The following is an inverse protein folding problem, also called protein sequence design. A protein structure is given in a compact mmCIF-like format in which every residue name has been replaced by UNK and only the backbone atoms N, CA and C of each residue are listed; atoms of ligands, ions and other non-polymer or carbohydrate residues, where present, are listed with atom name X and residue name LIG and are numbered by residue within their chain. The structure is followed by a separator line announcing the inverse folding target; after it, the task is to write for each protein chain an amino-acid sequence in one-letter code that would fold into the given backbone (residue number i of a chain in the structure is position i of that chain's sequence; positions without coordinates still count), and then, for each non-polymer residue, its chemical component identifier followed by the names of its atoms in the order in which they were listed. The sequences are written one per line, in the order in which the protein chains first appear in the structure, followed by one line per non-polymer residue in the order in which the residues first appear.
data_IF_266216421932
#
_entry.id   IF_266216421932
#
_cell.length_a   1.000
_cell.length_b   1.000
_cell.length_c   1.000
_cell.angle_alpha   90.00
_cell.angle_beta   90.00
_cell.angle_gamma   90.00
#
_symmetry.space_group_name_H-M   'P 1'
#
loop_
_entity.id
_entity.type
_entity.pdbx_description
1 polymer ?
#
# COMPACT_ATOMS: atom_id res chain seq x y z
N UNK A 1 -12.54 -17.35 -4.06
CA UNK A 1 -12.46 -16.05 -3.97
C UNK A 1 -11.03 -15.53 -4.03
N UNK A 2 -10.78 -14.40 -4.85
CA UNK A 2 -10.00 -13.95 -4.92
C UNK A 2 -9.73 -12.95 -3.72
N UNK A 3 -8.23 -13.18 -3.19
CA UNK A 3 -8.07 -12.44 -2.57
C UNK A 3 -7.42 -11.44 -3.02
N UNK A 4 -8.04 -10.00 -1.90
CA UNK A 4 -7.62 -9.12 -2.84
C UNK A 4 -6.27 -8.11 -1.88
N UNK A 5 -5.94 -9.32 -0.97
CA UNK A 5 -4.87 -8.65 0.01
C UNK A 5 -4.74 -9.57 1.13
N UNK A 6 -3.22 -9.86 1.14
CA UNK A 6 -2.63 -10.39 1.94
C UNK A 6 -1.99 -10.06 3.40
N UNK A 7 -2.39 -10.43 4.54
CA UNK A 7 -1.99 -9.57 6.10
C UNK A 7 -1.13 -10.95 6.33
N UNK A 8 0.35 -10.38 6.91
CA UNK A 8 1.50 -10.90 7.19
C UNK A 8 1.71 -10.45 8.94
N UNK A 9 1.46 -10.86 9.84
CA UNK A 9 2.33 -10.07 11.18
C UNK A 9 3.33 -10.94 11.37
N UNK A 10 4.05 -10.06 11.94
CA UNK A 10 5.71 -10.58 12.02
C UNK A 10 6.29 -11.02 11.03
N UNK A 11 6.54 -9.81 9.78
CA UNK A 11 7.01 -10.19 8.98
C UNK A 11 8.84 -9.87 8.92
N UNK A 12 9.43 -9.12 9.60
CA UNK A 12 10.77 -8.88 9.92
C UNK A 12 11.12 -10.04 10.98
N UNK A 13 12.26 -10.49 10.66
CA UNK A 13 12.65 -11.15 11.98
C UNK A 13 13.55 -10.23 13.17
N UNK A 14 13.75 -8.90 12.33
CA UNK A 14 14.95 -7.76 13.10
C UNK A 14 14.04 -6.70 12.73
N UNK A 15 13.21 -6.85 12.80
CA UNK A 15 11.70 -5.57 12.68
C UNK A 15 12.59 -4.23 13.00
N UNK A 16 13.25 -4.16 14.29
CA UNK A 16 13.86 -3.36 15.25
C UNK A 16 14.94 -2.66 14.31
N UNK A 17 15.96 -3.52 13.62
CA UNK A 17 16.69 -2.62 12.87
C UNK A 17 16.27 -2.02 11.35
N UNK A 18 14.90 -2.48 11.35
CA UNK A 18 14.55 -2.12 9.75
C UNK A 18 13.84 -0.33 10.09
N UNK A 19 12.81 -0.29 11.32
CA UNK A 19 12.73 0.60 12.33
C UNK A 19 13.64 1.82 12.21
N UNK A 20 14.86 1.34 13.11
CA UNK A 20 16.05 2.13 12.96
C UNK A 20 16.37 2.98 11.99
N UNK A 21 16.56 2.16 10.32
CA UNK A 21 16.77 3.27 9.20
C UNK A 21 16.17 4.19 9.15
N UNK A 22 14.75 3.72 9.55
CA UNK A 22 14.48 5.39 9.19
C UNK A 22 14.90 6.90 9.80
N UNK A 23 15.65 6.85 10.61
CA UNK A 23 16.31 7.68 11.54
C UNK A 23 17.77 7.97 10.73
N UNK A 24 18.54 7.00 9.96
CA UNK A 24 19.67 6.82 9.20
C UNK A 24 19.52 7.30 7.70
N UNK A 25 18.38 7.25 7.49
CA UNK A 25 18.01 7.93 6.07
C UNK A 25 18.07 6.53 5.17
N UNK A 26 18.52 5.65 5.32
CA UNK A 26 18.74 4.28 4.40
C UNK A 26 17.34 3.72 4.56
N UNK A 27 16.58 2.94 3.63
CA UNK A 27 16.12 2.16 2.78
C UNK A 27 16.80 0.53 3.22
N UNK A 28 16.63 -0.29 3.87
CA UNK A 28 17.16 -1.62 3.99
C UNK A 28 16.34 -2.57 2.96
N UNK A 29 16.72 -3.15 2.39
CA UNK A 29 16.17 -4.77 1.92
C UNK A 29 17.23 -5.31 1.62
N UNK A 30 17.19 -6.75 2.35
CA UNK A 30 17.56 -8.03 1.76
C UNK A 30 17.08 -8.76 1.42
N UNK A 31 18.40 -10.00 0.77
CA UNK A 31 17.70 -11.09 -0.16
C UNK A 31 16.43 -11.72 0.54
N UNK A 32 16.64 -11.74 1.96
CA UNK A 32 15.59 -12.78 3.10
C UNK A 32 14.69 -11.96 2.46
N UNK A 33 14.31 -10.86 2.35
CA UNK A 33 13.04 -9.93 2.27
C UNK A 33 12.17 -10.32 1.02
N UNK A 34 13.58 -10.39 -0.11
CA UNK A 34 12.66 -11.04 -1.15
C UNK A 34 12.43 -12.67 -1.48
N UNK A 35 13.06 -13.26 -1.03
CA UNK A 35 12.62 -14.39 -0.67
C UNK A 35 11.47 -14.84 -0.04
N UNK A 36 11.18 -14.09 1.19
CA UNK A 36 10.10 -14.58 2.14
C UNK A 36 8.86 -13.60 0.81
N UNK A 37 8.89 -12.82 0.45
CA UNK A 37 7.77 -12.57 -0.92
C UNK A 37 7.75 -13.32 -2.14
N UNK A 38 8.69 -13.57 -2.62
CA UNK A 38 8.36 -14.65 -3.47
C UNK A 38 7.92 -16.31 -2.75
N UNK A 39 8.24 -16.48 -1.77
CA UNK A 39 7.49 -17.28 -1.11
C UNK A 39 6.02 -17.18 -0.25
N UNK A 40 5.54 -16.29 0.03
CA UNK A 40 4.18 -15.66 0.27
C UNK A 40 3.44 -15.50 -1.08
N UNK A 41 3.73 -15.25 -2.38
CA UNK A 41 3.24 -14.50 -3.50
C UNK A 41 3.01 -15.98 -4.65
N UNK A 42 4.03 -17.16 -3.97
CA UNK A 42 4.04 -18.79 -4.55
C UNK A 42 5.14 -18.24 -6.07
N UNK A 43 5.77 -17.35 -6.06
CA UNK A 43 6.62 -17.37 -7.47
C UNK A 43 7.76 -16.41 -7.10
N UNK A 44 8.46 -16.29 -8.18
CA UNK A 44 9.90 -15.31 -7.99
C UNK A 44 9.35 -14.17 -8.27
N UNK A 45 10.02 -13.30 -7.36
CA UNK A 45 9.18 -11.27 -7.60
C UNK A 45 10.72 -11.07 -7.28
N UNK A 46 10.77 -9.67 -7.72
CA UNK A 46 11.73 -8.92 -8.26
C UNK A 46 11.23 -7.30 -6.96
N UNK A 47 11.98 -7.08 -6.25
CA UNK A 47 11.78 -5.57 -5.56
C UNK A 47 12.82 -4.11 -6.20
N UNK A 48 11.81 -3.67 -6.99
CA UNK A 48 11.93 -2.81 -8.21
C UNK A 48 12.81 -1.50 -7.64
N UNK A 49 11.61 -0.85 -6.54
CA UNK A 49 11.73 0.06 -5.90
C UNK A 49 11.49 -0.18 -4.18
N UNK A 50 11.96 0.44 -3.27
CA UNK A 50 11.75 0.83 -2.01
C UNK A 50 12.12 2.27 -1.12
N UNK A 51 10.97 2.38 -0.11
CA UNK A 51 10.86 3.85 0.30
C UNK A 51 10.86 3.17 1.75
N UNK A 52 11.08 4.41 2.24
CA UNK A 52 11.01 4.32 4.49
C UNK A 52 10.45 5.71 4.26
N UNK A 53 8.77 5.98 4.30
CA UNK A 53 7.49 6.61 4.01
C UNK A 53 7.26 7.09 5.67
N UNK A 54 7.35 8.29 6.20
CA UNK A 54 7.26 9.28 7.55
C UNK A 54 6.01 9.38 6.71
N UNK A 55 4.68 9.47 7.40
CA UNK A 55 3.03 10.39 8.18
C UNK A 55 2.88 10.78 9.15
N UNK A 56 2.85 12.10 9.28
CA UNK A 56 2.53 12.42 10.26
C UNK A 56 1.22 12.99 10.32
N UNK A 57 0.41 13.21 11.77
CA UNK A 57 -0.90 13.95 11.70
C UNK A 57 -1.61 15.16 10.66
N UNK A 58 -2.35 15.13 10.37
CA UNK A 58 -2.71 15.87 9.00
C UNK A 58 -2.48 15.87 7.81
N UNK A 59 -1.59 14.84 7.54
CA UNK A 59 -1.14 14.24 5.97
C UNK A 59 -2.14 13.32 6.29
N UNK A 60 -3.20 13.91 4.66
CA UNK A 60 -4.42 13.13 3.68
C UNK A 60 -3.48 12.34 2.65
N UNK A 61 -3.18 11.31 3.16
CA UNK A 61 -3.11 10.36 1.07
C UNK A 61 -3.83 10.34 0.69
N UNK A 62 -3.85 10.57 -0.43
CA UNK A 62 -5.30 10.42 -1.77
C UNK A 62 -5.30 8.84 -1.92
N UNK A 63 -6.54 8.56 -2.62
CA UNK A 63 -6.70 7.35 -3.44
C UNK A 63 -6.28 7.41 -4.41
N UNK A 64 -5.50 6.04 -4.31
CA UNK A 64 -4.17 6.07 -6.25
C UNK A 64 -4.29 4.65 -6.13
N UNK A 65 -3.94 4.26 -7.33
CA UNK A 65 -3.26 2.84 -7.64
C UNK A 65 -2.19 3.28 -8.58
N UNK A 66 -0.98 1.63 -8.95
CA UNK A 66 -0.21 1.98 -9.22
C UNK A 66 -0.09 0.67 -10.37
N UNK A 67 0.50 1.28 -11.79
CA UNK A 67 0.32 0.45 -12.90
C UNK A 67 1.40 0.01 -13.17
N UNK A 68 2.93 0.57 -12.81
CA UNK A 68 4.05 0.40 -13.02
C UNK A 68 4.79 -0.83 -12.52
N UNK A 69 4.21 -1.91 -11.17
CA UNK A 69 4.55 -3.06 -10.91
C UNK A 69 2.99 -3.81 -10.08
N UNK A 70 3.74 -5.04 -10.39
CA UNK A 70 2.74 -5.98 -10.09
C UNK A 70 1.88 -6.35 -8.97
N UNK A 71 3.01 -5.35 -7.52
CA UNK A 71 2.62 -6.07 -6.04
C UNK A 71 3.44 -4.51 -5.30
N UNK A 72 2.54 -4.46 -4.40
CA UNK A 72 2.73 -3.19 -3.65
C UNK A 72 2.88 -4.06 -1.84
N UNK A 73 4.20 -3.82 -1.29
CA UNK A 73 4.09 -4.42 -0.13
C UNK A 73 4.21 -3.19 0.95
N UNK A 74 3.01 -2.86 1.78
CA UNK A 74 3.35 -2.20 2.92
C UNK A 74 3.68 -2.92 4.38
N UNK A 75 5.17 -2.81 5.05
CA UNK A 75 5.28 -3.09 6.20
C UNK A 75 5.02 -2.04 7.20
N UNK A 76 4.71 -1.99 7.99
CA UNK A 76 4.30 -1.10 9.14
C UNK A 76 5.63 -1.32 10.16
N UNK A 77 6.28 0.01 10.74
CA UNK A 77 7.34 -0.23 11.56
C UNK A 77 6.82 1.01 12.78
N UNK A 78 5.99 1.34 13.07
CA UNK A 78 6.13 2.28 14.40
C UNK A 78 5.86 1.35 15.54
N UNK A 79 6.44 1.66 16.25
CA UNK A 79 6.32 0.69 17.38
C UNK A 79 5.30 1.29 18.30
N UNK A 80 4.71 0.15 19.47
CA UNK A 80 3.84 0.37 20.08
C UNK A 80 4.19 1.09 21.31
N UNK A 81 3.35 2.17 21.84
CA UNK A 81 1.97 2.28 22.05
C UNK A 81 1.42 3.38 21.13
N UNK A 82 2.57 3.69 19.74
CA UNK A 82 1.84 4.76 19.42
C UNK A 82 1.38 3.95 18.12
N UNK A 83 0.98 3.02 17.65
CA UNK A 83 0.70 2.21 16.92
C UNK A 83 -0.67 1.59 16.73
N UNK A 84 -1.20 1.52 18.19
CA UNK A 84 -1.99 0.94 18.76
C UNK A 84 -3.54 1.68 17.98
N UNK A 85 -4.79 0.27 17.46
CA UNK A 85 -5.95 1.17 17.04
C UNK A 85 -5.70 2.56 16.10
N UNK A 86 -4.72 2.57 15.46
CA UNK A 86 -4.89 3.63 14.31
C UNK A 86 -4.74 2.88 12.70
N UNK A 87 -5.50 3.56 11.90
CA UNK A 87 -5.97 3.51 10.80
C UNK A 87 -4.96 3.36 9.98
N UNK A 88 -4.70 1.93 9.39
CA UNK A 88 -3.47 2.62 8.30
C UNK A 88 -3.97 2.68 6.47
N UNK A 89 -3.30 1.12 5.91
CA UNK A 89 -3.85 1.21 4.32
C UNK A 89 -5.49 1.33 4.14
N UNK A 90 -6.18 1.00 3.46
CA UNK A 90 -7.78 1.26 2.98
C UNK A 90 -7.38 1.30 1.73
N UNK A 91 -8.96 0.53 1.41
CA UNK A 91 -9.33 0.02 -0.12
C UNK A 91 -10.08 0.09 -0.36
N UNK A 92 -10.66 0.76 -1.82
CA UNK A 92 -11.40 1.60 -2.09
C UNK A 92 -12.59 1.02 -3.22
N UNK A 93 -13.63 1.32 -4.00
CA UNK A 93 -14.35 1.01 -5.01
C UNK A 93 -14.68 1.79 -5.37
N UNK A 94 -14.72 2.37 -6.44
CA UNK A 94 -15.41 3.74 -7.15
C UNK A 94 -17.15 3.19 -7.21
N UNK A 95 -18.01 4.16 -6.47
CA UNK A 95 -19.41 4.00 -6.33
C UNK A 95 -20.13 4.05 -7.99
N UNK A 96 -19.83 5.22 -8.73
CA UNK A 96 -20.45 5.32 -10.29
C UNK A 96 -20.13 3.49 -10.68
N UNK A 97 -19.05 3.68 -11.15
CA UNK A 97 -18.53 2.41 -11.94
C UNK A 97 -18.60 0.57 -11.29
N UNK A 98 -18.48 0.70 -9.99
CA UNK A 98 -18.18 -0.23 -9.25
C UNK A 98 -16.51 -0.99 -9.26
N UNK A 99 -15.71 -0.72 -9.71
CA UNK A 99 -14.90 -1.13 -9.92
C UNK A 99 -13.54 -0.58 -8.83
N UNK A 100 -12.71 -1.81 -8.28
CA UNK A 100 -11.82 -1.40 -7.44
C UNK A 100 -10.98 -1.71 -7.56
N UNK A 101 -10.00 -1.41 -8.98
CA UNK A 101 -8.77 -1.42 -9.14
C UNK A 101 -8.96 -0.81 -10.69
N UNK A 102 -7.78 -0.50 -11.18
CA UNK A 102 -7.73 0.44 -12.74
C UNK A 102 -7.97 0.00 -13.39
N UNK A 103 -8.87 0.30 -14.30
CA UNK A 103 -9.60 -0.37 -14.97
C UNK A 103 -8.76 -1.23 -16.13
N UNK A 104 -9.40 -2.70 -17.02
CA UNK A 104 -8.30 -3.53 -17.62
C UNK A 104 -9.16 -2.84 -18.79
N UNK A 105 -8.39 -3.58 -19.98
CA UNK A 105 -9.17 -3.45 -21.65
C UNK A 105 -10.27 -3.55 -21.58
N UNK A 106 -11.35 -4.60 -20.74
CA UNK A 106 -12.61 -4.42 -21.25
C UNK A 106 -13.43 -4.10 -20.34
N UNK A 107 -13.03 -3.45 -19.53
CA UNK A 107 -13.70 -2.42 -18.82
C UNK A 107 -13.40 -1.14 -19.35
N UNK A 108 -12.55 -0.62 -19.82
CA UNK A 108 -12.43 0.16 -20.80
C UNK A 108 -13.52 0.16 -22.13
N UNK A 109 -13.11 -0.65 -22.63
CA UNK A 109 -14.55 -1.10 -23.77
C UNK A 109 -15.37 -1.06 -23.14
N UNK A 110 -16.26 -1.51 -22.44
CA UNK A 110 -17.83 -1.42 -21.65
C UNK A 110 -18.12 -0.12 -21.28
N UNK A 111 -16.93 1.01 -20.60
CA UNK A 111 -17.48 1.99 -20.36
C UNK A 111 -16.86 3.32 -21.77
N UNK A 112 -17.00 2.91 -22.86
CA UNK A 112 -16.16 4.02 -23.88
C UNK A 112 -14.83 4.58 -23.59
N UNK A 113 -13.89 4.39 -22.44
CA UNK A 113 -12.75 5.01 -22.58
C UNK A 113 -11.98 5.08 -23.34
N UNK A 114 -11.21 5.74 -24.80
CA UNK A 114 -10.53 5.07 -25.01
C UNK A 114 -8.72 5.60 -25.02
N UNK A 115 -8.60 6.30 -24.16
CA UNK A 115 -7.01 6.18 -23.31
C UNK A 115 -7.29 6.59 -21.71
N UNK A 116 -5.66 7.30 -21.65
CA UNK A 116 -5.70 7.74 -19.90
C UNK A 116 -6.61 9.04 -19.73
N UNK A 117 -7.06 9.56 -20.52
CA UNK A 117 -7.22 11.43 -19.99
C UNK A 117 -9.03 10.37 -19.78
N UNK A 118 -9.57 10.24 -20.44
CA UNK A 118 -10.73 9.55 -20.46
C UNK A 118 -10.88 8.78 -19.04
N UNK A 119 -10.06 7.73 -18.19
CA UNK A 119 -9.85 6.85 -17.39
C UNK A 119 -9.82 8.00 -16.12
N UNK A 120 -8.47 9.32 -16.22
CA UNK A 120 -8.28 9.90 -15.34
C UNK A 120 -10.04 11.03 -15.21
N UNK A 121 -10.08 11.43 -16.12
CA UNK A 121 -11.61 12.24 -15.54
C UNK A 121 -12.80 11.61 -15.52
N UNK A 122 -13.40 10.41 -15.18
CA UNK A 122 -13.89 9.11 -15.16
C UNK A 122 -13.27 8.87 -13.06
N UNK A 123 -12.85 9.20 -13.29
CA UNK A 123 -11.96 8.72 -11.48
C UNK A 123 -11.83 9.90 -10.37
N UNK A 124 -12.64 11.29 -10.06
CA UNK A 124 -12.24 11.81 -9.44
C UNK A 124 -11.57 11.43 -7.72
N UNK A 125 -9.98 11.17 -7.60
CA UNK A 125 -9.80 10.63 -6.78
C UNK A 125 -9.66 12.01 -5.38
N UNK A 126 -9.95 12.73 -6.23
CA UNK A 126 -10.14 14.23 -4.81
C UNK A 126 -11.68 14.48 -4.29
N UNK A 127 -12.60 13.65 -4.88
CA UNK A 127 -14.33 13.75 -4.16
C UNK A 127 -14.02 12.27 -3.63
N UNK A 128 -13.90 12.28 -2.49
CA UNK A 128 -14.13 11.27 -1.10
C UNK A 128 -15.77 10.63 -1.10
N UNK A 129 -16.58 11.41 -1.98
CA UNK A 129 -18.09 11.04 -1.96
C UNK A 129 -18.24 9.87 -3.17
N UNK A 130 -17.37 9.91 -4.30
CA UNK A 130 -17.49 9.58 -5.40
C UNK A 130 -16.54 7.75 -5.01
N UNK A 131 -16.13 7.39 -3.96
CA UNK A 131 -15.23 5.83 -3.59
C UNK A 131 -16.41 5.43 -2.23
N UNK A 132 -16.25 4.39 -2.23
CA UNK A 132 -16.91 3.46 -0.77
C UNK A 132 -15.59 2.58 -0.39
N UNK A 133 -15.33 3.05 1.18
CA UNK A 133 -13.83 2.23 1.49
C UNK A 133 -14.71 0.80 1.96
N UNK A 134 -14.13 -0.28 1.22
CA UNK A 134 -14.67 -1.43 1.43
C UNK A 134 -13.22 -2.47 2.98
N UNK A 135 -12.57 -2.07 2.64
CA UNK A 135 -11.56 -2.51 3.59
C UNK A 135 -10.57 -1.52 4.96
N UNK A 136 -10.25 -1.86 6.03
CA UNK A 136 -9.25 -1.30 6.13
C UNK A 136 -8.15 -1.87 7.05
N UNK A 137 -6.81 -1.69 6.95
CA UNK A 137 -6.16 -2.47 8.01
C UNK A 137 -5.13 -1.77 8.49
N UNK A 138 -5.72 -2.25 9.67
CA UNK A 138 -4.71 -0.93 11.44
C UNK A 138 -3.48 -1.13 11.23
N UNK A 139 -3.07 -0.78 11.50
CA UNK A 139 -1.37 -0.31 11.85
C UNK A 139 -1.02 -1.38 12.91
N UNK A 140 -0.11 -2.13 12.63
CA UNK A 140 0.38 -2.52 13.77
C UNK A 140 1.93 -3.12 13.32
N UNK A 141 2.60 -2.80 14.49
CA UNK A 141 4.26 -3.26 14.39
C UNK A 141 4.71 -4.62 13.43
N UNK A 142 5.08 -4.63 12.98
CA UNK A 142 5.83 -5.43 11.68
C UNK A 142 4.88 -6.08 11.05
N UNK A 143 3.74 -5.54 10.79
CA UNK A 143 2.48 -6.12 9.95
C UNK A 143 2.66 -5.87 8.47
N UNK A 144 3.23 -6.99 7.90
CA UNK A 144 3.01 -6.25 6.25
C UNK A 144 1.73 -6.59 5.61
N UNK A 145 1.40 -5.90 4.45
CA UNK A 145 0.27 -6.11 4.02
C UNK A 145 0.57 -5.80 2.14
N UNK A 146 0.41 -6.92 1.98
CA UNK A 146 0.75 -7.45 0.51
C UNK A 146 -0.62 -7.17 -0.56
N UNK A 147 -0.55 -6.48 -1.70
CA UNK A 147 -2.02 -6.48 -2.28
C UNK A 147 -1.40 -5.88 -3.78
N UNK A 148 -2.31 -6.18 -4.83
CA UNK A 148 -2.01 -5.96 -6.33
C UNK A 148 -1.94 -4.65 -6.09
N UNK A 149 -0.67 -3.97 -7.08
CA UNK A 149 -0.65 -2.50 -6.79
C UNK A 149 -2.26 -2.14 -7.90
N UNK A 150 -2.25 -2.21 -8.80
CA UNK A 150 -3.86 -1.50 -9.62
C UNK A 150 -4.99 -1.29 -8.90
N UNK A 151 -4.73 -2.28 -7.49
CA UNK A 151 -6.44 -2.23 -6.66
C UNK A 151 -5.92 -0.50 -6.19
N UNK A 152 -7.54 0.23 -5.99
CA UNK A 152 -7.65 1.64 -5.48
C UNK A 152 -7.42 1.53 -3.86
N UNK A 153 -6.43 2.49 -3.51
CA UNK A 153 -5.86 2.34 -1.87
C UNK A 153 -5.74 3.58 -1.66
N UNK A 154 -5.38 4.12 -0.33
CA UNK A 154 -4.80 4.77 0.50
C UNK A 154 -3.97 4.46 1.51
N UNK A 155 -2.94 4.88 1.70
CA UNK A 155 -1.79 4.60 2.99
C UNK A 155 -2.38 5.34 4.08
N UNK A 156 -4.03 5.72 4.54
CA UNK A 156 -4.25 6.34 5.57
C UNK A 156 -3.94 8.13 5.85
N UNK A 157 -4.67 8.13 6.75
CA UNK A 157 -4.23 9.08 7.69
C UNK A 157 -2.91 9.35 8.42
N UNK A 158 -2.12 10.16 8.19
CA UNK A 158 -0.75 9.95 9.16
C UNK A 158 -1.31 10.11 10.66
N UNK A 159 -0.28 9.51 11.81
CA UNK A 159 -0.38 10.37 12.99
C UNK A 159 0.67 10.42 13.56
N UNK A 160 0.68 11.65 14.61
CA UNK A 160 1.99 12.00 15.66
C UNK A 160 2.18 13.00 14.90
N UNK A 161 3.25 13.55 15.51
CA UNK A 161 4.09 14.88 14.78
C UNK A 161 5.52 14.82 15.11
N UNK A 162 6.28 13.85 15.78
CA UNK A 162 7.50 13.63 15.11
C UNK A 162 7.92 12.33 14.74
N UNK A 163 8.78 11.90 13.91
CA UNK A 163 9.18 11.02 13.48
C UNK A 163 9.39 9.25 14.77
N UNK A 164 9.82 9.66 15.73
CA UNK A 164 9.47 8.37 16.39
C UNK A 164 7.99 8.35 17.22
N UNK A 165 7.10 8.67 16.39
CA UNK A 165 5.33 8.39 17.25
C UNK A 165 4.67 9.20 15.69
N UNK A 166 5.21 8.89 14.58
CA UNK A 166 4.28 8.67 13.64
C UNK A 166 3.86 7.91 12.80
N UNK A 167 3.33 7.80 11.80
CA UNK A 167 2.90 6.53 10.99
C UNK A 167 4.34 6.36 10.25
N UNK A 168 5.05 5.53 10.60
CA UNK A 168 6.20 4.72 9.68
C UNK A 168 6.20 3.61 8.94
N UNK A 169 6.02 3.41 7.69
CA UNK A 169 5.81 1.90 6.95
C UNK A 169 6.87 2.42 5.81
N UNK A 170 7.83 0.49 5.59
CA UNK A 170 8.31 0.47 3.98
C UNK A 170 7.44 0.15 3.54
N UNK A 171 7.52 0.42 2.35
CA UNK A 171 6.96 0.13 1.13
C UNK A 171 8.30 -0.08 -0.34
N UNK A 172 7.63 -1.32 -0.40
CA UNK A 172 7.93 -2.27 -1.64
C UNK A 172 7.43 -2.35 -3.04
N UNK A 173 8.18 -1.50 -3.89
CA UNK A 173 7.30 -2.32 -5.17
C UNK A 173 7.85 -3.20 -5.90
N UNK A 174 6.71 -4.24 -6.23
CA UNK A 174 7.33 -5.90 -6.50
C UNK A 174 6.54 -6.06 -7.73
N UNK A 175 7.63 -6.47 -8.82
CA UNK A 175 7.10 -7.03 -9.88
C UNK A 175 6.95 -8.81 -10.06
N UNK A 176 6.74 -9.51 -10.89
CA UNK A 176 6.91 -10.89 -11.23
C UNK A 176 8.49 -11.23 -11.93
N UNK A 177 9.06 -11.63 -11.29
CA UNK A 177 10.34 -12.02 -11.93
C UNK A 177 9.94 -13.21 -13.24
#
# INVERSE_FOLDING_TARGET
MNQKFMIVDDFYDIAHQYHQSFFSKQCMITEETTQKLSYILSRPVEIVEAFNEVTFENTVNPITANTACDWIAVIYLTMPPDCVMKKGLSFYSHKKTGLDSFPNEYACQINGWQNMDDIVKSFDVSDENEWEEYANVFVKYNRCVIFKADYWHSYGNGFGSEINNSMLYQKLLIKNG
#
